data_IF_293448770458
#
_entry.id   IF_293448770458
#
_cell.length_a   1.000
_cell.length_b   1.000
_cell.length_c   1.000
_cell.angle_alpha   90.00
_cell.angle_beta   90.00
_cell.angle_gamma   90.00
#
_symmetry.space_group_name_H-M   'P 1'
#
loop_
_entity.id
_entity.type
_entity.pdbx_description
1 polymer ?
#
# COMPACT_ATOMS: atom_id res chain seq x y z
N UNK A 1 4.90 6.84 -2.49
CA UNK A 1 4.75 7.12 -1.45
C UNK A 1 2.84 6.61 -0.91
N UNK A 2 2.38 6.51 -0.10
CA UNK A 2 1.04 6.46 0.32
C UNK A 2 0.76 7.09 1.61
N UNK A 3 -0.56 7.67 1.29
CA UNK A 3 -1.56 8.47 1.94
C UNK A 3 -2.39 7.76 2.77
N UNK A 4 -3.04 8.35 4.03
CA UNK A 4 -4.02 7.84 4.60
C UNK A 4 -5.04 8.76 5.35
N UNK A 5 -6.49 8.74 5.52
CA UNK A 5 -7.08 9.66 5.48
C UNK A 5 -8.09 8.61 6.73
N UNK A 6 -8.17 8.91 7.99
CA UNK A 6 -8.80 8.42 9.02
C UNK A 6 -10.37 9.25 9.66
N UNK A 7 -10.75 10.09 8.44
CA UNK A 7 -11.50 10.79 8.41
C UNK A 7 -12.72 11.01 6.99
N UNK A 8 -12.51 9.93 6.80
CA UNK A 8 -13.74 10.26 5.35
C UNK A 8 -12.93 10.93 4.33
N UNK A 9 -11.75 10.64 4.15
CA UNK A 9 -11.47 11.63 3.32
C UNK A 9 -11.26 13.08 3.19
N UNK A 10 -11.48 13.54 5.00
CA UNK A 10 -11.74 15.24 4.98
C UNK A 10 -10.57 15.60 5.32
N UNK A 11 -9.45 14.82 5.22
CA UNK A 11 -7.81 15.15 5.42
C UNK A 11 -7.22 14.09 5.75
N UNK A 12 -5.88 13.71 5.02
CA UNK A 12 -4.99 12.93 4.08
C UNK A 12 -3.60 13.17 5.13
N UNK A 13 -3.12 12.48 5.91
CA UNK A 13 -1.76 12.50 5.78
C UNK A 13 -0.70 11.17 4.73
N UNK A 14 0.34 11.85 4.78
CA UNK A 14 1.23 11.09 4.49
C UNK A 14 1.92 10.12 5.26
N UNK A 15 1.50 8.50 4.90
CA UNK A 15 2.01 7.46 5.91
C UNK A 15 3.08 6.58 5.67
N UNK A 16 3.78 6.49 4.43
CA UNK A 16 5.49 6.33 4.25
C UNK A 16 5.48 7.21 2.80
N UNK A 17 7.40 7.40 2.53
CA UNK A 17 7.48 7.75 1.27
C UNK A 17 8.30 6.80 0.79
N UNK A 18 8.52 5.20 1.01
CA UNK A 18 8.62 4.63 0.54
C UNK A 18 8.61 4.27 -1.09
N UNK A 19 9.88 4.69 -1.49
CA UNK A 19 10.09 4.20 -3.15
C UNK A 19 9.28 3.20 -3.96
N UNK A 20 9.61 2.03 -3.04
CA UNK A 20 9.16 0.60 -3.61
C UNK A 20 7.73 0.86 -3.86
N UNK A 21 6.81 1.21 -3.48
CA UNK A 21 5.46 1.76 -3.82
C UNK A 21 5.43 2.26 -5.29
N UNK A 22 6.36 2.87 -6.16
CA UNK A 22 6.20 3.78 -7.08
C UNK A 22 7.48 3.44 -8.25
N UNK A 23 7.88 2.24 -8.35
CA UNK A 23 8.39 1.41 -9.55
C UNK A 23 7.92 1.52 -10.48
N UNK A 24 6.84 1.50 -10.79
CA UNK A 24 6.57 1.78 -11.60
C UNK A 24 5.26 3.16 -11.99
N UNK A 25 4.51 3.65 -13.48
CA UNK A 25 3.79 4.36 -13.50
C UNK A 25 2.20 3.98 -12.78
N UNK A 26 1.52 5.17 -12.32
CA UNK A 26 0.40 5.39 -11.77
C UNK A 26 -0.62 4.10 -11.90
N UNK A 27 -0.70 3.80 -13.33
CA UNK A 27 -1.53 2.64 -13.91
C UNK A 27 -1.19 1.12 -13.68
N UNK A 28 -0.41 1.18 -12.85
CA UNK A 28 0.58 -0.42 -12.49
C UNK A 28 0.10 -0.44 -11.09
N UNK A 29 -0.55 0.29 -10.49
CA UNK A 29 -0.09 0.41 -8.58
C UNK A 29 -1.62 0.22 -8.28
N UNK A 30 -2.02 -0.49 -7.47
CA UNK A 30 -2.97 -0.98 -6.84
C UNK A 30 -3.08 -0.68 -5.22
N UNK A 31 -4.00 -0.39 -4.70
CA UNK A 31 -3.92 -0.20 -3.30
C UNK A 31 -4.98 -1.04 -2.42
N UNK A 32 -5.31 -1.80 -1.88
CA UNK A 32 -6.27 -2.69 -1.54
C UNK A 32 -6.09 -2.75 0.06
N UNK A 33 -6.93 -2.18 1.01
CA UNK A 33 -7.38 -2.23 2.49
C UNK A 33 -8.09 -3.65 2.51
N UNK A 34 -7.66 -4.12 3.55
CA UNK A 34 -7.94 -5.65 4.56
C UNK A 34 -9.55 -5.01 5.12
N UNK A 35 -10.67 -5.51 4.55
CA UNK A 35 -11.83 -5.24 5.29
C UNK A 35 -12.16 -5.87 6.64
N UNK A 36 -11.12 -6.61 7.14
CA UNK A 36 -11.00 -7.29 8.29
C UNK A 36 -9.93 -6.64 9.35
N UNK A 37 -9.07 -6.00 9.12
CA UNK A 37 -8.04 -5.04 9.44
C UNK A 37 -7.43 -3.73 9.37
N UNK A 38 -8.07 -2.73 9.91
CA UNK A 38 -7.75 -1.51 9.55
C UNK A 38 -6.24 -1.18 9.21
N UNK A 39 -5.25 -2.08 9.85
CA UNK A 39 -4.00 -1.80 9.33
C UNK A 39 -3.53 -2.70 8.56
N UNK A 40 -4.20 -3.82 8.60
CA UNK A 40 -3.70 -4.40 6.68
C UNK A 40 -3.79 -3.69 5.61
N UNK A 41 -2.61 -3.53 4.66
CA UNK A 41 -2.71 -2.99 3.14
C UNK A 41 -1.73 -3.53 2.59
N UNK A 42 -2.72 -3.66 1.48
CA UNK A 42 -1.61 -4.22 -0.14
C UNK A 42 -1.75 -3.47 -0.90
N UNK A 43 -0.75 -3.65 -1.79
CA UNK A 43 0.03 -2.44 -2.60
C UNK A 43 0.59 -3.76 -3.73
N UNK A 44 0.00 -3.60 -5.11
CA UNK A 44 0.62 -4.33 -6.27
C UNK A 44 0.93 -3.23 -6.83
N UNK A 45 2.18 -3.77 -7.58
CA UNK A 45 3.44 -3.46 -8.38
C UNK A 45 4.15 -4.39 -8.83
N UNK A 46 5.50 -4.28 -9.46
CA UNK A 46 6.39 -5.11 -9.66
C UNK A 46 6.04 -6.33 -8.87
N UNK A 47 5.82 -6.62 -7.43
CA UNK A 47 4.96 -7.76 -6.70
C UNK A 47 4.14 -6.97 -6.01
N UNK A 48 4.12 -7.97 -5.43
CA UNK A 48 2.81 -7.76 -3.59
C UNK A 48 3.74 -7.42 -2.42
N UNK A 49 3.14 -5.94 -1.88
CA UNK A 49 4.06 -5.90 -0.82
C UNK A 49 3.07 -5.80 0.27
N UNK A 50 3.02 -6.21 1.67
CA UNK A 50 2.46 -5.46 2.40
C UNK A 50 2.42 -5.16 3.61
N UNK A 51 1.34 -4.59 3.99
CA UNK A 51 1.69 -3.59 5.32
C UNK A 51 0.75 -4.22 6.06
N UNK A 52 1.06 -4.33 7.74
CA UNK A 52 0.38 -4.71 8.53
C UNK A 52 0.42 -3.83 10.00
N UNK A 53 0.70 -1.97 9.54
CA UNK A 53 0.99 -1.18 10.26
C UNK A 53 0.22 0.00 9.91
N UNK A 54 -0.74 0.10 9.47
CA UNK A 54 -1.85 1.43 8.60
C UNK A 54 -0.92 1.58 7.27
N UNK A 55 0.42 1.36 7.00
CA UNK A 55 1.08 1.87 5.73
C UNK A 55 2.36 2.12 6.12
N UNK A 56 2.98 2.35 7.59
CA UNK A 56 4.11 2.75 7.55
C UNK A 56 5.55 1.89 6.82
N UNK A 57 5.33 0.87 7.00
CA UNK A 57 6.20 -0.21 6.60
C UNK A 57 5.37 -1.14 5.72
N UNK A 58 6.58 -1.81 4.50
CA UNK A 58 5.68 -2.72 3.98
C UNK A 58 7.30 -4.12 3.12
N UNK A 59 6.57 -4.88 3.79
CA UNK A 59 7.15 -6.73 3.55
C UNK A 59 6.39 -6.74 2.03
N UNK A 60 7.49 -7.76 1.24
CA UNK A 60 7.41 -8.81 0.06
C UNK A 60 6.96 -9.61 0.11
N UNK A 61 5.52 -10.04 -0.39
CA UNK A 61 5.07 -11.50 0.18
C UNK A 61 5.33 -11.82 -1.56
N UNK A 62 5.97 -13.50 -1.09
CA UNK A 62 6.08 -14.28 -2.24
C UNK A 62 5.21 -14.27 -3.02
N UNK A 63 4.53 -14.47 -4.27
CA UNK A 63 3.57 -14.45 -5.06
C UNK A 63 4.01 -15.53 -6.52
N UNK A 64 3.46 -16.43 -7.11
CA UNK A 64 3.87 -17.05 -8.28
C UNK A 64 3.94 -16.60 -9.37
N UNK A 65 3.37 -15.24 -9.30
CA UNK A 65 3.21 -14.11 -10.39
C UNK A 65 3.28 -12.82 -10.18
N UNK A 66 4.14 -11.47 -10.41
CA UNK A 66 4.20 -10.51 -9.74
C UNK A 66 2.98 -10.00 -10.87
N UNK A 67 2.22 -8.87 -10.27
CA UNK A 67 1.89 -7.66 -11.21
C UNK A 67 2.44 -6.78 -12.70
#
# INVERSE_FOLDING_TARGET
GLYRSDDAGTSWRRVTGDRSLRQRAWYYTHVYADPQDENTVYVLNTGLLKSIDGGKTFDRVRVVHGD
#
